data_IF_357347454469
#
_entry.id   IF_357347454469
#
_cell.length_a   1.000
_cell.length_b   1.000
_cell.length_c   1.000
_cell.angle_alpha   90.00
_cell.angle_beta   90.00
_cell.angle_gamma   90.00
#
_symmetry.space_group_name_H-M   'P 1'
#
loop_
_entity.id
_entity.type
_entity.pdbx_description
1 polymer ?
#
# COMPACT_ATOMS: atom_id res chain seq x y z
N UNK A 1 -40.26 34.33 -63.88
CA UNK A 1 -38.81 34.20 -63.69
C UNK A 1 -38.17 34.28 -62.44
N UNK A 2 -38.58 33.35 -61.55
CA UNK A 2 -38.34 33.59 -60.44
C UNK A 2 -36.69 33.05 -59.66
N UNK A 3 -35.46 33.26 -59.99
CA UNK A 3 -34.42 32.49 -59.45
C UNK A 3 -34.47 32.39 -57.80
N UNK A 4 -34.77 31.64 -57.17
CA UNK A 4 -34.75 31.30 -55.91
C UNK A 4 -33.22 31.41 -55.59
N UNK A 5 -32.18 31.98 -55.04
CA UNK A 5 -30.63 31.82 -54.36
C UNK A 5 -31.14 30.68 -53.03
N UNK A 6 -30.32 29.58 -53.32
CA UNK A 6 -30.33 29.33 -51.84
C UNK A 6 -29.53 29.26 -51.23
N UNK A 7 -29.03 29.93 -50.03
CA UNK A 7 -28.06 30.09 -49.31
C UNK A 7 -27.80 28.81 -48.89
N UNK A 8 -26.98 27.92 -48.39
CA UNK A 8 -26.50 27.16 -47.96
C UNK A 8 -25.69 27.52 -46.98
N UNK A 9 -26.05 27.37 -45.47
CA UNK A 9 -25.49 27.75 -44.29
C UNK A 9 -23.63 26.78 -44.20
N UNK A 10 -23.01 26.41 -44.00
CA UNK A 10 -22.77 25.17 -43.21
C UNK A 10 -22.31 25.28 -41.99
N UNK A 11 -23.17 24.16 -41.15
CA UNK A 11 -23.12 23.80 -39.82
C UNK A 11 -21.60 23.66 -39.51
N UNK A 12 -21.10 24.58 -38.73
CA UNK A 12 -19.71 24.30 -37.92
C UNK A 12 -20.22 23.34 -36.89
N UNK A 13 -20.25 22.79 -36.59
CA UNK A 13 -19.83 21.31 -35.53
C UNK A 13 -18.47 21.29 -34.88
N UNK A 14 -19.02 22.08 -34.11
CA UNK A 14 -17.53 22.37 -32.69
C UNK A 14 -17.89 20.97 -32.32
N UNK A 15 -17.09 19.41 -32.34
CA UNK A 15 -16.55 19.09 -31.41
C UNK A 15 -15.06 19.16 -30.60
N UNK A 16 -16.66 19.55 -29.28
CA UNK A 16 -15.78 19.55 -28.13
C UNK A 16 -15.01 17.99 -28.01
N UNK A 17 -13.72 18.50 -28.11
CA UNK A 17 -13.13 16.93 -27.31
C UNK A 17 -13.01 17.18 -25.76
N UNK A 18 -14.00 16.68 -25.35
CA UNK A 18 -14.11 16.60 -23.67
C UNK A 18 -12.79 15.70 -23.73
N UNK A 19 -11.52 16.03 -23.26
CA UNK A 19 -10.71 15.07 -22.56
C UNK A 19 -11.01 14.34 -21.01
N UNK A 20 -11.11 12.93 -21.42
CA UNK A 20 -11.41 12.56 -19.60
C UNK A 20 -10.54 13.39 -19.04
N UNK A 21 -11.12 13.97 -17.89
CA UNK A 21 -9.93 14.17 -17.03
C UNK A 21 -9.84 12.98 -15.96
N UNK A 22 -8.82 13.00 -16.42
CA UNK A 22 -8.16 11.53 -15.33
C UNK A 22 -8.04 12.33 -14.19
N UNK A 23 -9.03 11.55 -13.18
CA UNK A 23 -9.37 11.98 -11.79
C UNK A 23 -8.01 11.13 -11.07
N UNK A 24 -7.32 12.13 -11.02
CA UNK A 24 -6.01 11.22 -10.68
C UNK A 24 -6.73 10.96 -8.87
N UNK A 25 -6.45 9.48 -8.99
CA UNK A 25 -6.49 8.90 -7.66
C UNK A 25 -5.95 9.80 -6.87
N UNK A 26 -6.33 10.59 -6.09
CA UNK A 26 -5.55 11.34 -4.77
C UNK A 26 -5.19 9.67 -3.87
N UNK A 27 -4.15 9.72 -3.56
CA UNK A 27 -3.85 8.47 -3.13
C UNK A 27 -3.69 9.00 -1.59
N UNK A 28 -4.88 8.17 -1.02
CA UNK A 28 -5.36 8.85 0.21
C UNK A 28 -4.30 8.65 1.58
N UNK A 29 -2.89 7.84 1.06
CA UNK A 29 -2.11 7.69 2.08
C UNK A 29 -1.85 8.34 2.86
N UNK A 30 -1.65 8.67 3.75
CA UNK A 30 -1.03 9.53 4.37
C UNK A 30 0.61 9.58 4.22
N UNK A 31 1.29 10.70 4.57
CA UNK A 31 3.29 10.47 4.23
C UNK A 31 3.26 9.91 5.25
N UNK A 32 4.53 9.17 4.99
CA UNK A 32 5.72 8.55 6.27
C UNK A 32 5.94 9.39 7.52
N UNK A 33 6.13 10.93 7.12
CA UNK A 33 6.36 11.49 7.85
C UNK A 33 4.93 11.65 9.83
N UNK A 34 3.55 11.44 8.67
CA UNK A 34 2.72 11.91 9.95
C UNK A 34 2.51 10.50 10.72
N UNK A 35 2.54 8.69 9.89
CA UNK A 35 2.89 8.27 11.26
C UNK A 35 4.18 8.10 12.13
N UNK A 36 5.68 8.36 11.33
CA UNK A 36 6.64 8.64 12.06
C UNK A 36 6.50 9.42 13.64
N UNK A 37 5.65 10.96 13.44
CA UNK A 37 5.73 11.43 14.30
C UNK A 37 5.20 10.52 15.64
N UNK A 38 3.65 10.46 15.63
CA UNK A 38 2.86 9.24 16.10
C UNK A 38 4.34 8.32 17.01
N UNK A 39 4.76 7.61 16.03
CA UNK A 39 5.26 6.30 16.40
C UNK A 39 6.93 6.34 17.13
N UNK A 40 7.08 7.92 16.37
CA UNK A 40 8.63 8.24 17.69
C UNK A 40 8.16 8.21 19.16
N UNK A 41 7.25 9.38 19.08
CA UNK A 41 6.36 9.67 20.82
C UNK A 41 6.38 8.31 21.50
N UNK A 42 5.22 7.32 20.82
CA UNK A 42 5.26 5.87 20.98
C UNK A 42 6.21 4.99 21.67
N UNK A 43 7.68 4.93 21.22
CA UNK A 43 8.51 4.55 21.12
C UNK A 43 9.59 5.01 22.30
N UNK A 44 9.64 6.22 22.31
CA UNK A 44 10.05 7.07 23.69
C UNK A 44 9.21 7.01 24.73
N UNK A 45 8.13 6.96 25.03
CA UNK A 45 7.20 6.59 26.45
C UNK A 45 7.77 4.93 26.51
N UNK A 46 7.90 4.13 25.52
CA UNK A 46 8.39 2.85 25.66
C UNK A 46 9.82 2.71 26.78
N UNK A 47 10.48 3.35 25.86
CA UNK A 47 11.83 3.81 26.59
C UNK A 47 12.17 4.67 27.90
N UNK A 48 11.24 5.05 28.23
CA UNK A 48 10.99 5.79 29.45
C UNK A 48 11.48 7.66 29.69
N UNK A 49 11.23 7.82 28.02
CA UNK A 49 12.37 9.12 28.00
C UNK A 49 11.05 10.49 27.90
N UNK A 50 9.84 10.22 27.88
CA UNK A 50 9.02 11.30 27.73
C UNK A 50 7.69 10.46 27.69
N UNK A 51 6.49 11.31 28.21
CA UNK A 51 5.30 10.76 28.51
C UNK A 51 4.51 11.12 26.97
N UNK A 52 3.48 10.53 26.51
CA UNK A 52 2.43 10.46 25.52
C UNK A 52 1.38 10.24 25.46
N UNK A 53 0.77 10.97 24.85
CA UNK A 53 -0.57 11.18 24.61
C UNK A 53 -1.20 9.44 24.26
N UNK A 54 -2.40 9.18 24.81
CA UNK A 54 -3.23 8.41 24.63
C UNK A 54 -3.57 7.92 23.18
N UNK A 55 -3.85 9.53 22.81
CA UNK A 55 -4.11 9.58 21.40
C UNK A 55 -3.04 9.44 20.30
N UNK A 56 -1.93 9.82 20.23
CA UNK A 56 -0.64 9.17 19.59
C UNK A 56 0.08 7.73 19.80
N UNK A 57 -0.15 6.79 21.16
CA UNK A 57 -0.42 5.44 21.09
C UNK A 57 -1.18 4.47 20.26
N UNK A 58 -2.54 5.22 20.80
CA UNK A 58 -4.04 4.71 19.54
C UNK A 58 -3.76 4.77 18.50
N UNK A 59 -3.02 5.93 17.79
CA UNK A 59 -2.68 6.20 16.20
C UNK A 59 -1.62 5.77 15.63
N UNK A 60 -0.28 5.37 16.35
CA UNK A 60 0.77 4.56 15.88
C UNK A 60 0.68 3.02 16.34
N UNK A 61 -0.73 2.61 17.26
CA UNK A 61 -0.31 1.62 17.00
C UNK A 61 -1.60 1.00 16.41
N UNK A 62 -2.86 1.54 15.99
CA UNK A 62 -4.11 1.13 15.11
C UNK A 62 -3.47 1.33 13.60
N UNK A 63 -2.54 2.53 13.37
CA UNK A 63 -2.06 2.71 11.90
C UNK A 63 -1.08 1.43 11.37
N UNK A 64 -0.42 0.82 12.64
CA UNK A 64 0.46 -0.09 12.49
C UNK A 64 -0.32 -1.78 12.35
N UNK A 65 -0.89 -2.11 12.68
CA UNK A 65 -2.21 -2.99 13.07
C UNK A 65 -2.82 -3.04 11.91
N UNK A 66 -2.76 -1.87 11.48
CA UNK A 66 -3.72 -1.65 10.00
C UNK A 66 -3.04 -1.98 8.65
N UNK A 67 -1.78 -1.19 8.33
CA UNK A 67 -1.03 -1.57 7.73
C UNK A 67 -0.48 -3.39 7.81
N UNK A 68 -0.18 -3.74 8.99
CA UNK A 68 0.04 -5.20 9.06
C UNK A 68 -0.77 -6.26 8.43
N UNK A 69 -2.01 -6.08 8.78
CA UNK A 69 -3.17 -6.48 8.30
C UNK A 69 -3.49 -6.41 6.48
N UNK A 70 -3.06 -5.64 6.42
CA UNK A 70 -3.73 -5.12 4.71
C UNK A 70 -2.08 -5.73 4.42
N UNK A 71 -1.31 -5.83 4.42
CA UNK A 71 -0.64 -6.13 3.68
C UNK A 71 -0.45 -7.58 3.87
N UNK A 72 -0.57 -8.13 4.88
CA UNK A 72 -0.97 -9.89 4.84
C UNK A 72 -2.28 -10.06 4.18
N UNK A 73 -3.46 -9.77 4.22
CA UNK A 73 -4.39 -9.82 3.24
C UNK A 73 -4.46 -9.32 1.67
N UNK A 74 -3.63 -8.11 1.48
CA UNK A 74 -3.25 -8.09 0.15
C UNK A 74 -2.47 -9.49 -0.37
N UNK A 75 -0.82 -9.90 0.35
CA UNK A 75 -0.33 -10.49 0.01
C UNK A 75 -1.39 -12.26 -0.59
N UNK A 76 -2.24 -12.64 0.58
CA UNK A 76 -3.21 -13.62 0.28
C UNK A 76 -3.95 -13.61 -1.27
N UNK A 77 -4.25 -12.26 -1.51
CA UNK A 77 -5.16 -12.15 -2.48
C UNK A 77 -4.32 -12.04 -3.81
N UNK A 78 -3.04 -11.31 -3.52
CA UNK A 78 -2.44 -11.60 -5.15
C UNK A 78 -1.92 -12.75 -4.74
N UNK A 79 -1.83 -13.95 -4.08
CA UNK A 79 -0.86 -14.93 -4.10
C UNK A 79 -2.01 -16.36 -4.83
N UNK A 80 -3.30 -16.09 -4.62
CA UNK A 80 -4.42 -16.30 -4.93
C UNK A 80 -4.92 -16.51 -6.79
N UNK A 81 -4.91 -14.60 -6.67
CA UNK A 81 -4.97 -14.26 -7.98
C UNK A 81 -4.41 -14.56 -9.24
N UNK A 82 -2.52 -14.60 -8.56
CA UNK A 82 -1.72 -15.25 -9.31
C UNK A 82 -1.37 -16.56 -9.60
N UNK A 83 -1.97 -17.55 -8.07
CA UNK A 83 -2.39 -19.02 -8.40
C UNK A 83 -3.02 -19.52 -9.86
N UNK A 84 -4.40 -18.91 -9.85
CA UNK A 84 -5.30 -19.14 -10.78
C UNK A 84 -5.11 -18.56 -11.97
N UNK A 85 -4.18 -17.74 -12.15
CA UNK A 85 -3.69 -17.57 -13.72
C UNK A 85 -2.81 -18.74 -14.04
N UNK A 86 -1.91 -19.09 -13.17
CA UNK A 86 -1.19 -19.96 -13.35
C UNK A 86 -1.45 -21.55 -13.79
N UNK A 87 -2.55 -21.63 -12.66
CA UNK A 87 -3.15 -23.03 -13.23
C UNK A 87 -4.44 -23.08 -13.95
N UNK A 88 -4.48 -22.29 -14.77
CA UNK A 88 -5.08 -21.51 -15.98
C UNK A 88 -4.12 -21.82 -17.53
N UNK A 89 -3.16 -21.11 -16.93
CA UNK A 89 -2.12 -20.76 -18.28
C UNK A 89 -1.14 -22.28 -18.29
N UNK A 90 -1.44 -23.00 -17.41
CA UNK A 90 -0.25 -23.99 -17.39
C UNK A 90 -0.86 -25.33 -17.06
N UNK A 91 -2.49 -25.33 -17.30
CA UNK A 91 -3.30 -26.65 -17.19
C UNK A 91 -2.78 -27.60 -15.72
N UNK A 92 -2.37 -26.17 -14.92
CA UNK A 92 -2.48 -27.21 -13.15
C UNK A 92 -3.62 -27.10 -12.52
N UNK A 93 -3.57 -28.39 -11.64
CA UNK A 93 -4.98 -28.46 -10.75
C UNK A 93 -4.85 -27.21 -9.58
N UNK A 94 -6.21 -26.52 -10.01
CA UNK A 94 -6.51 -25.05 -9.22
C UNK A 94 -6.35 -25.62 -7.72
N UNK A 95 -6.47 -26.53 -7.40
CA UNK A 95 -7.13 -26.95 -6.26
C UNK A 95 -5.51 -27.38 -5.31
N UNK A 96 -4.97 -28.34 -6.13
CA UNK A 96 -3.54 -28.01 -5.58
C UNK A 96 -2.98 -26.56 -5.63
N UNK A 97 -2.66 -26.20 -6.54
CA UNK A 97 -1.96 -24.59 -6.46
C UNK A 97 -2.63 -23.45 -5.28
N UNK A 98 -3.70 -24.12 -4.96
CA UNK A 98 -4.47 -23.00 -3.96
C UNK A 98 -4.22 -23.73 -2.35
N UNK A 99 -4.28 -24.77 -2.27
CA UNK A 99 -3.22 -25.53 -0.76
C UNK A 99 -2.25 -25.05 -1.19
N UNK A 100 -1.10 -25.19 -2.00
CA UNK A 100 0.38 -24.18 -1.79
C UNK A 100 0.02 -23.07 -1.35
N UNK A 101 -0.78 -22.22 -2.22
CA UNK A 101 -0.65 -20.80 -1.25
C UNK A 101 -1.23 -20.68 -0.16
N UNK A 102 -2.45 -21.68 0.35
CA UNK A 102 -2.93 -21.52 1.61
C UNK A 102 -1.89 -21.86 2.66
N UNK A 103 -1.01 -22.53 2.72
CA UNK A 103 0.33 -23.01 3.60
C UNK A 103 1.42 -21.93 3.93
N UNK A 104 1.67 -21.23 3.01
CA UNK A 104 2.10 -20.20 2.99
C UNK A 104 2.15 -19.52 3.82
N UNK A 105 3.09 -18.46 5.07
CA UNK A 105 2.90 -17.22 6.04
C UNK A 105 2.54 -16.79 4.78
N UNK A 106 1.76 -15.56 4.62
CA UNK A 106 1.63 -14.39 4.39
C UNK A 106 2.78 -13.52 3.87
N UNK A 107 3.36 -13.25 5.00
CA UNK A 107 4.59 -12.32 5.18
C UNK A 107 5.64 -13.10 4.59
N UNK A 108 5.69 -14.41 4.10
CA UNK A 108 6.91 -14.78 2.97
C UNK A 108 6.65 -14.37 2.16
N UNK A 109 5.36 -14.20 1.42
CA UNK A 109 4.91 -14.31 0.17
C UNK A 109 5.78 -12.91 0.03
N UNK A 110 5.56 -11.88 1.11
CA UNK A 110 5.61 -10.41 0.28
C UNK A 110 7.35 -10.43 1.05
N UNK A 111 8.16 -11.59 0.99
CA UNK A 111 9.93 -11.06 1.18
C UNK A 111 9.86 -10.84 2.63
N UNK A 112 8.94 -11.35 3.39
CA UNK A 112 9.40 -10.62 4.93
C UNK A 112 8.98 -12.14 5.92
N UNK A 113 10.52 -12.13 6.76
CA UNK A 113 10.81 -13.61 7.28
C UNK A 113 10.74 -12.92 8.79
N UNK A 114 9.87 -12.57 9.38
CA UNK A 114 10.37 -12.05 10.48
C UNK A 114 9.69 -13.36 11.80
N UNK A 115 10.69 -12.74 12.72
CA UNK A 115 10.40 -13.73 13.77
C UNK A 115 8.97 -14.02 14.61
N UNK A 116 8.75 -15.13 14.76
CA UNK A 116 7.06 -14.79 14.91
C UNK A 116 6.45 -14.77 16.88
N UNK A 117 7.72 -13.93 16.87
CA UNK A 117 7.31 -13.92 18.94
C UNK A 117 7.41 -11.98 18.73
N UNK A 118 7.47 -11.30 17.41
CA UNK A 118 7.26 -9.99 17.48
C UNK A 118 5.97 -9.29 17.54
N UNK A 119 6.20 -8.43 18.67
CA UNK A 119 5.20 -7.46 19.15
C UNK A 119 4.89 -6.26 18.17
N UNK A 120 3.92 -5.04 18.51
CA UNK A 120 3.60 -4.33 17.44
C UNK A 120 4.63 -2.97 17.80
N UNK A 121 5.11 -2.61 18.93
CA UNK A 121 6.44 -2.36 19.11
C UNK A 121 7.73 -2.46 18.45
N UNK A 122 8.20 -3.90 17.96
CA UNK A 122 8.83 -4.45 17.23
C UNK A 122 8.86 -3.71 15.55
N UNK A 123 7.76 -3.74 14.97
CA UNK A 123 7.59 -3.41 14.11
C UNK A 123 7.56 -1.80 13.86
N UNK A 124 7.52 -1.29 14.37
CA UNK A 124 7.80 0.32 14.76
C UNK A 124 8.98 0.33 14.68
N UNK A 125 9.92 0.04 15.66
CA UNK A 125 11.55 0.10 15.93
C UNK A 125 12.12 -0.15 14.61
N UNK A 126 11.48 -1.30 13.91
CA UNK A 126 12.08 -1.48 12.64
C UNK A 126 12.00 -0.78 11.70
N UNK A 127 10.86 -0.18 11.33
CA UNK A 127 10.59 0.66 10.84
C UNK A 127 10.79 2.16 10.88
N UNK A 128 11.57 2.55 11.81
CA UNK A 128 11.49 4.04 12.26
C UNK A 128 13.10 4.30 12.11
N UNK A 129 13.97 2.66 12.87
CA UNK A 129 15.53 2.41 12.43
C UNK A 129 15.76 2.49 10.26
N UNK A 130 14.72 2.36 10.11
CA UNK A 130 14.50 2.39 8.10
C UNK A 130 14.56 3.77 7.73
N UNK A 131 13.87 4.62 8.68
CA UNK A 131 13.90 5.93 8.27
C UNK A 131 15.09 6.76 8.56
N UNK A 132 15.88 6.44 10.06
CA UNK A 132 16.99 6.85 10.36
C UNK A 132 17.90 7.05 8.72
N UNK A 133 17.79 5.91 8.03
CA UNK A 133 18.92 5.59 7.16
C UNK A 133 18.56 6.65 6.25
N UNK A 134 16.86 6.55 5.33
CA UNK A 134 16.51 6.87 4.20
C UNK A 134 15.39 8.30 4.58
N UNK A 135 16.07 9.00 5.24
CA UNK A 135 15.36 10.59 5.29
C UNK A 135 14.25 10.67 4.30
N UNK A 136 14.94 11.00 3.26
CA UNK A 136 13.78 10.92 2.18
C UNK A 136 12.56 10.77 2.02
N UNK A 137 12.44 8.92 2.51
CA UNK A 137 11.20 8.49 2.47
C UNK A 137 10.17 9.10 3.46
N UNK A 138 10.28 9.82 4.20
CA UNK A 138 9.54 10.94 4.90
C UNK A 138 7.68 11.10 4.00
N UNK A 139 8.54 11.81 3.06
CA UNK A 139 7.58 12.18 2.24
C UNK A 139 6.49 11.38 1.00
N UNK A 140 7.02 10.30 1.21
CA UNK A 140 6.12 8.95 0.63
C UNK A 140 5.25 8.48 1.38
N UNK A 141 4.15 7.61 0.21
CA UNK A 141 2.92 6.74 1.02
C UNK A 141 3.78 5.98 2.27
N UNK A 142 2.70 5.90 3.41
CA UNK A 142 3.04 5.72 4.44
C UNK A 142 3.64 3.98 4.20
N UNK A 143 2.39 3.23 3.72
CA UNK A 143 1.77 1.51 3.45
C UNK A 143 3.43 1.32 2.51
N UNK A 144 3.84 2.16 1.39
CA UNK A 144 5.24 1.61 0.66
C UNK A 144 6.35 1.62 1.45
N UNK A 145 6.94 2.38 2.41
CA UNK A 145 7.86 2.51 2.91
C UNK A 145 7.74 1.79 4.45
N UNK A 146 6.34 1.43 5.03
CA UNK A 146 6.50 0.47 6.03
C UNK A 146 6.43 -0.60 5.51
N UNK A 147 6.14 -0.90 4.19
CA UNK A 147 6.70 -2.66 3.34
C UNK A 147 7.72 -2.47 3.28
N UNK A 148 8.61 -1.55 2.75
CA UNK A 148 10.12 -1.91 2.31
C UNK A 148 10.82 -1.78 3.72
N UNK A 149 10.61 -0.85 4.62
CA UNK A 149 11.10 -1.20 5.95
C UNK A 149 11.42 -2.54 6.74
N UNK A 150 10.23 -2.91 6.89
CA UNK A 150 9.85 -4.53 7.00
C UNK A 150 10.85 -5.97 6.43
N UNK A 151 10.32 -5.31 4.57
CA UNK A 151 11.61 -6.77 4.03
C UNK A 151 13.21 -5.94 4.23
N UNK A 152 13.39 -4.73 4.43
CA UNK A 152 15.12 -4.53 4.93
C UNK A 152 15.60 -4.90 5.96
N UNK A 153 14.57 -5.31 7.06
CA UNK A 153 14.62 -5.70 8.49
C UNK A 153 14.84 -7.24 8.22
N UNK A 154 13.45 -7.85 7.76
CA UNK A 154 14.06 -8.69 7.88
C UNK A 154 13.52 -9.10 6.68
N UNK A 155 14.74 -9.71 5.82
CA UNK A 155 14.62 -10.08 4.50
C UNK A 155 14.57 -12.02 4.40
N UNK A 156 13.65 -12.61 3.25
CA UNK A 156 13.41 -13.76 3.06
C UNK A 156 15.31 -14.05 2.16
N UNK A 157 15.96 -15.45 2.85
CA UNK A 157 17.16 -16.14 2.90
C UNK A 157 16.42 -16.79 1.52
#
# INVERSE_FOLDING_TARGET
MFRGSMLLLPLLTLLVFASPARAASQDVSPPMSEWRGYCSAYVAALDGKSDVSDLDVTYCLGMTKGLLNGLRIGAQIGALSFGSRLAVRYKLDADEVFKLFQQQDPARILGICSPPTLNAADYVRAVLAHLEKNPADLQRPVGEVFFEGLQATWPCS
#
